data_IF_183335670377
#
_entry.id   IF_183335670377
#
_cell.length_a   1.000
_cell.length_b   1.000
_cell.length_c   1.000
_cell.angle_alpha   90.00
_cell.angle_beta   90.00
_cell.angle_gamma   90.00
#
_symmetry.space_group_name_H-M   'P 1'
#
loop_
_entity.id
_entity.type
_entity.pdbx_description
1 polymer ?
#
# COMPACT_ATOMS: atom_id res chain seq x y z
N UNK A 1 -0.87 66.67 28.75
CA UNK A 1 -2.16 66.49 28.94
C UNK A 1 -3.04 67.19 30.75
N UNK A 2 -2.21 65.99 31.53
CA UNK A 2 -2.74 66.17 32.20
C UNK A 2 -2.40 67.37 33.81
N UNK A 3 -1.54 67.63 33.43
CA UNK A 3 -0.84 69.28 34.07
C UNK A 3 -1.76 70.32 33.26
N UNK A 4 -2.25 70.04 32.27
CA UNK A 4 -2.95 70.98 31.85
C UNK A 4 -4.40 70.94 32.11
N UNK A 5 -5.01 69.79 32.51
CA UNK A 5 -6.50 69.39 33.64
C UNK A 5 -6.28 69.90 34.42
N UNK A 6 -4.69 70.22 35.33
CA UNK A 6 -4.76 70.53 36.80
C UNK A 6 -4.89 71.22 36.69
N UNK A 7 -4.09 72.68 35.75
CA UNK A 7 -4.34 74.09 35.39
C UNK A 7 -5.74 75.06 35.71
N UNK A 8 -6.03 74.15 34.27
CA UNK A 8 -7.92 74.48 34.30
C UNK A 8 -8.58 74.36 35.63
N UNK A 9 -8.39 73.09 36.24
CA UNK A 9 -9.29 73.03 37.15
C UNK A 9 -8.85 73.66 38.25
N UNK A 10 -7.43 74.36 38.90
CA UNK A 10 -7.97 75.41 39.18
C UNK A 10 -7.76 76.88 39.21
N UNK A 11 -7.68 77.51 38.12
CA UNK A 11 -8.10 78.36 37.48
C UNK A 11 -9.92 78.65 37.52
N UNK A 12 -10.55 77.44 37.05
CA UNK A 12 -12.06 77.42 37.52
C UNK A 12 -12.62 77.60 38.47
N UNK A 13 -11.68 76.77 39.77
CA UNK A 13 -11.84 77.48 40.97
C UNK A 13 -11.80 78.59 41.17
N UNK A 14 -10.60 79.26 40.82
CA UNK A 14 -10.16 80.67 41.50
C UNK A 14 -11.52 81.27 40.48
N UNK A 15 -12.04 81.13 39.48
CA UNK A 15 -12.30 82.03 38.52
C UNK A 15 -14.35 81.86 39.41
N UNK A 16 -14.46 80.72 40.05
CA UNK A 16 -15.84 81.06 41.08
C UNK A 16 -15.46 81.73 42.20
N UNK A 17 -14.61 81.67 42.96
CA UNK A 17 -14.01 82.59 44.42
C UNK A 17 -13.52 84.00 43.92
N UNK A 18 -13.06 84.29 43.04
CA UNK A 18 -12.78 85.30 43.37
C UNK A 18 -13.42 86.59 41.87
N UNK A 19 -13.74 87.52 42.91
CA UNK A 19 -14.44 88.95 41.49
C UNK A 19 -13.50 89.40 40.74
N UNK A 20 -12.15 89.39 40.87
CA UNK A 20 -10.87 90.03 40.19
C UNK A 20 -10.52 89.03 39.31
N UNK A 21 -10.94 88.08 38.77
CA UNK A 21 -10.53 87.18 38.12
C UNK A 21 -10.25 87.46 36.94
N UNK A 22 -8.93 87.31 36.08
CA UNK A 22 -8.79 87.50 34.61
C UNK A 22 -9.13 86.81 33.99
N UNK A 23 -10.02 86.81 32.91
CA UNK A 23 -10.21 85.53 31.96
C UNK A 23 -9.26 85.11 31.05
N UNK A 24 -8.19 86.15 30.54
CA UNK A 24 -7.22 85.90 29.53
C UNK A 24 -6.09 84.95 30.01
N UNK A 25 -6.36 84.58 31.32
CA UNK A 25 -5.40 82.78 31.81
C UNK A 25 -5.88 82.12 31.61
N UNK A 26 -7.68 81.41 31.06
CA UNK A 26 -8.15 81.12 30.72
C UNK A 26 -7.71 80.38 29.31
N UNK A 27 -7.98 81.51 28.68
CA UNK A 27 -7.55 81.49 26.94
C UNK A 27 -6.30 81.41 26.79
N UNK A 28 -5.62 81.01 27.99
CA UNK A 28 -3.89 80.84 27.18
C UNK A 28 -4.01 79.15 27.85
N UNK A 29 -4.33 78.66 28.55
CA UNK A 29 -4.98 77.82 29.10
C UNK A 29 -5.30 76.69 27.57
N UNK A 30 -6.39 77.45 27.34
CA UNK A 30 -7.21 76.91 26.28
C UNK A 30 -6.73 76.63 24.92
N UNK A 31 -5.70 77.38 24.31
CA UNK A 31 -5.02 77.56 23.37
C UNK A 31 -3.57 76.57 23.83
N UNK A 32 -2.94 76.31 24.86
CA UNK A 32 -2.02 75.17 25.00
C UNK A 32 -3.02 73.80 24.97
N UNK A 33 -4.49 73.78 25.62
CA UNK A 33 -4.93 72.92 25.06
C UNK A 33 -5.17 72.29 23.78
N UNK A 34 -5.38 72.97 22.92
CA UNK A 34 -5.55 73.06 21.60
C UNK A 34 -4.24 72.69 20.89
N UNK A 35 -3.30 72.70 21.09
CA UNK A 35 -1.83 72.48 20.79
C UNK A 35 -1.37 71.35 21.23
N UNK A 36 -1.82 70.83 22.48
CA UNK A 36 -1.40 69.55 23.08
C UNK A 36 -2.29 68.89 22.34
N UNK A 37 -3.47 68.88 22.02
CA UNK A 37 -4.54 67.57 21.63
C UNK A 37 -4.34 67.23 20.19
N UNK A 38 -3.91 69.00 19.08
CA UNK A 38 -3.18 68.64 17.82
C UNK A 38 -1.96 67.71 17.48
N UNK A 39 -0.98 67.90 18.66
CA UNK A 39 0.54 67.02 18.86
C UNK A 39 -0.26 65.82 19.00
N UNK A 40 -0.69 65.63 20.30
CA UNK A 40 -1.54 64.15 20.42
C UNK A 40 -1.95 63.37 19.27
N UNK A 41 -2.86 63.86 19.03
CA UNK A 41 -3.51 63.70 17.57
C UNK A 41 -2.67 63.08 16.27
N UNK A 42 -1.58 64.07 15.68
CA UNK A 42 -0.35 63.79 15.12
C UNK A 42 0.30 62.74 15.73
N UNK A 43 0.63 62.45 17.04
CA UNK A 43 1.57 61.47 17.14
C UNK A 43 0.81 60.28 17.10
N UNK A 44 -0.44 60.15 17.48
CA UNK A 44 -1.65 58.88 17.25
C UNK A 44 -1.59 58.28 15.72
N UNK A 45 -1.54 59.08 15.08
CA UNK A 45 -1.97 58.86 13.36
C UNK A 45 -0.63 58.23 12.65
N UNK A 46 0.70 59.04 13.12
CA UNK A 46 1.92 58.39 12.88
C UNK A 46 2.25 56.72 13.34
N UNK A 47 2.00 56.87 14.87
CA UNK A 47 1.65 55.16 15.42
C UNK A 47 1.04 54.23 15.01
N UNK A 48 -0.16 54.73 14.61
CA UNK A 48 -1.23 53.94 13.70
C UNK A 48 -0.59 53.88 12.16
N UNK A 49 0.20 54.45 11.56
CA UNK A 49 0.38 54.27 10.36
C UNK A 49 1.70 53.31 10.21
N UNK A 50 2.52 53.47 11.53
CA UNK A 50 3.71 52.31 11.54
C UNK A 50 3.54 51.25 12.27
N UNK A 51 2.06 50.95 12.77
CA UNK A 51 1.49 49.65 13.04
C UNK A 51 0.56 49.18 11.78
N UNK A 52 0.31 49.41 11.02
CA UNK A 52 -0.39 49.22 10.08
C UNK A 52 0.48 48.75 8.75
N UNK A 53 1.95 49.73 8.67
CA UNK A 53 3.01 49.31 7.65
C UNK A 53 3.43 47.98 8.36
N UNK A 54 3.86 47.98 9.54
CA UNK A 54 4.47 46.24 10.42
C UNK A 54 3.15 45.27 9.99
N UNK A 55 1.51 45.59 10.42
CA UNK A 55 1.48 44.68 9.92
C UNK A 55 1.10 43.88 8.34
N UNK A 56 1.04 45.44 7.73
CA UNK A 56 0.45 44.85 6.12
C UNK A 56 2.14 44.20 5.59
N UNK A 57 3.61 44.49 6.74
CA UNK A 57 4.65 43.34 6.41
C UNK A 57 4.59 42.15 6.25
N UNK A 58 4.25 41.58 7.88
CA UNK A 58 3.89 40.66 8.23
C UNK A 58 3.06 39.75 8.22
N UNK A 59 1.83 40.51 7.47
CA UNK A 59 1.00 39.98 6.91
C UNK A 59 1.31 39.14 5.54
N UNK A 60 2.07 40.14 4.84
CA UNK A 60 2.58 40.04 3.48
C UNK A 60 4.09 38.50 3.56
N UNK A 61 4.66 38.86 4.61
CA UNK A 61 5.94 37.55 5.28
C UNK A 61 4.97 36.42 5.28
N UNK A 62 3.93 36.22 5.90
CA UNK A 62 3.26 35.00 6.22
C UNK A 62 2.27 34.48 4.90
N UNK A 63 2.20 35.28 4.12
CA UNK A 63 1.56 35.22 2.67
C UNK A 63 2.46 34.38 1.90
N UNK A 64 3.68 34.91 1.81
CA UNK A 64 5.00 34.64 0.85
C UNK A 64 5.17 32.81 1.49
N UNK A 65 5.20 32.54 2.95
CA UNK A 65 5.59 31.63 3.39
C UNK A 65 4.34 30.32 3.18
N UNK A 66 3.29 30.51 3.33
CA UNK A 66 2.10 29.71 3.26
C UNK A 66 2.21 29.32 1.44
N UNK A 67 2.52 30.49 0.60
CA UNK A 67 2.43 30.08 -0.73
C UNK A 67 3.74 29.25 -0.82
N UNK A 68 5.09 29.25 -0.79
CA UNK A 68 6.29 28.54 -0.61
C UNK A 68 5.88 26.86 -0.07
N UNK A 69 5.01 26.81 1.43
CA UNK A 69 4.69 25.60 1.95
C UNK A 69 3.70 24.90 0.97
N UNK A 70 2.87 25.14 0.30
CA UNK A 70 2.17 25.31 -0.64
C UNK A 70 2.71 24.40 -1.47
N UNK A 71 3.07 25.29 -2.48
CA UNK A 71 4.30 25.69 -3.87
C UNK A 71 5.06 23.59 -3.43
N UNK A 72 5.67 24.17 -2.52
CA UNK A 72 6.82 22.91 -1.97
C UNK A 72 6.04 21.56 -1.97
N UNK A 73 4.78 21.42 -1.11
CA UNK A 73 3.96 20.21 -1.12
C UNK A 73 3.35 19.68 -2.36
N UNK A 74 2.52 20.44 -3.16
CA UNK A 74 2.05 19.83 -4.52
C UNK A 74 2.66 19.62 -5.35
N UNK A 75 4.41 20.26 -5.15
CA UNK A 75 5.78 19.65 -5.89
C UNK A 75 5.76 18.00 -5.31
N UNK A 76 5.78 17.56 -4.13
CA UNK A 76 6.19 16.55 -2.89
C UNK A 76 4.74 15.76 -4.23
N UNK A 77 3.85 16.02 -4.16
CA UNK A 77 2.79 15.16 -4.62
C UNK A 77 2.39 15.09 -6.07
N UNK A 78 3.23 15.88 -6.70
CA UNK A 78 3.41 15.63 -8.26
C UNK A 78 4.28 14.10 -8.21
N UNK A 79 5.56 14.73 -7.82
CA UNK A 79 6.99 13.37 -7.86
C UNK A 79 5.77 12.39 -6.98
N UNK A 80 5.13 12.07 -6.14
CA UNK A 80 4.91 10.86 -5.28
C UNK A 80 3.71 10.24 -6.43
N UNK A 81 2.96 10.97 -7.56
CA UNK A 81 2.02 10.51 -7.88
C UNK A 81 2.77 10.01 -9.48
N UNK A 82 4.00 10.56 -9.99
CA UNK A 82 4.61 10.06 -10.57
C UNK A 82 5.26 8.76 -10.69
N UNK A 83 5.52 8.65 -9.48
CA UNK A 83 6.44 7.20 -9.02
C UNK A 83 5.77 6.11 -8.51
N UNK A 84 3.93 6.77 -8.49
CA UNK A 84 3.19 6.00 -7.95
C UNK A 84 2.87 5.00 -9.36
N UNK A 85 2.82 5.95 -10.35
CA UNK A 85 2.43 5.74 -11.50
C UNK A 85 3.14 4.72 -12.30
N UNK A 86 4.30 5.29 -11.83
CA UNK A 86 5.99 3.78 -12.45
C UNK A 86 5.72 2.72 -11.61
N UNK A 87 5.44 2.81 -10.76
CA UNK A 87 5.74 1.50 -9.75
C UNK A 87 4.37 0.80 -10.76
N UNK A 88 3.60 1.29 -10.36
CA UNK A 88 2.23 0.34 -10.51
C UNK A 88 2.11 -0.44 -12.04
N UNK A 89 3.16 0.37 -13.05
CA UNK A 89 3.02 -0.29 -14.33
C UNK A 89 4.18 -1.10 -14.54
N UNK A 90 5.37 -0.63 -13.42
CA UNK A 90 6.07 -2.06 -13.70
C UNK A 90 5.85 -3.20 -12.82
N UNK A 91 4.76 -3.12 -11.63
CA UNK A 91 4.11 -4.54 -11.20
C UNK A 91 3.29 -4.94 -12.09
N UNK A 92 2.20 -4.33 -13.27
CA UNK A 92 1.76 -4.65 -14.03
C UNK A 92 2.23 -5.79 -15.02
N UNK A 93 3.26 -4.70 -15.18
CA UNK A 93 3.94 -5.48 -16.51
C UNK A 93 4.81 -6.90 -15.84
N UNK A 94 4.89 -6.76 -14.54
CA UNK A 94 5.62 -8.16 -14.20
C UNK A 94 4.45 -9.22 -14.11
N UNK A 95 3.11 -9.00 -13.45
CA UNK A 95 1.99 -9.72 -13.51
C UNK A 95 1.66 -10.44 -15.10
N UNK A 96 1.78 -9.71 -15.43
CA UNK A 96 1.32 -10.08 -17.13
C UNK A 96 2.35 -10.76 -17.73
N UNK A 97 3.24 -10.50 -17.34
CA UNK A 97 4.93 -11.44 -18.07
C UNK A 97 4.15 -12.97 -17.10
N UNK A 98 4.02 -12.64 -16.10
CA UNK A 98 3.47 -14.18 -15.22
C UNK A 98 2.54 -14.81 -15.84
N UNK A 99 1.76 -13.74 -15.54
CA UNK A 99 0.31 -14.59 -16.03
C UNK A 99 0.47 -15.18 -17.58
N UNK A 100 1.34 -14.50 -18.01
CA UNK A 100 1.67 -15.22 -19.89
C UNK A 100 2.14 -16.30 -19.53
N UNK A 101 2.94 -16.75 -18.75
CA UNK A 101 4.26 -18.07 -18.75
C UNK A 101 2.99 -19.17 -17.79
N UNK A 102 2.37 -18.50 -16.95
CA UNK A 102 1.73 -19.18 -16.40
C UNK A 102 0.39 -20.34 -17.46
N UNK A 103 0.29 -19.67 -18.26
CA UNK A 103 -0.92 -19.48 -19.45
C UNK A 103 0.02 -20.60 -19.96
N UNK A 104 1.52 -20.10 -20.69
CA UNK A 104 1.96 -20.83 -21.51
C UNK A 104 2.40 -22.22 -21.10
N UNK A 105 2.95 -22.12 -19.97
CA UNK A 105 3.18 -23.86 -19.20
C UNK A 105 1.63 -24.44 -19.15
N UNK A 106 0.66 -23.86 -18.46
CA UNK A 106 -0.74 -24.82 -18.42
C UNK A 106 -1.15 -25.69 -19.78
N UNK A 107 -0.89 -24.45 -20.89
CA UNK A 107 -1.01 -25.11 -22.15
C UNK A 107 0.00 -26.57 -22.73
N UNK A 108 1.11 -26.75 -22.38
CA UNK A 108 1.88 -27.72 -22.46
C UNK A 108 1.86 -28.57 -21.60
N UNK A 109 1.31 -28.69 -20.14
CA UNK A 109 1.11 -29.23 -19.39
C UNK A 109 -0.10 -30.05 -19.83
N UNK A 110 -1.03 -29.44 -20.34
CA UNK A 110 -2.41 -30.18 -20.84
C UNK A 110 -1.98 -30.88 -22.09
N UNK A 111 -1.21 -30.43 -23.06
CA UNK A 111 -1.12 -31.59 -23.43
C UNK A 111 -0.18 -32.69 -23.41
N UNK A 112 0.48 -32.70 -22.69
CA UNK A 112 1.31 -33.72 -21.92
C UNK A 112 0.51 -34.43 -21.21
N UNK A 113 -0.60 -34.33 -20.24
CA UNK A 113 -2.03 -34.35 -19.72
C UNK A 113 -2.55 -35.63 -20.74
N UNK A 114 -2.77 -34.81 -22.14
CA UNK A 114 -3.69 -35.29 -23.01
C UNK A 114 -3.22 -36.19 -23.67
N UNK A 115 -1.75 -36.51 -23.82
CA UNK A 115 -0.72 -37.65 -24.78
C UNK A 115 -0.63 -38.84 -23.47
N UNK A 116 -0.31 -38.49 -22.23
CA UNK A 116 -0.30 -39.70 -21.30
C UNK A 116 -1.88 -40.46 -20.97
N UNK A 117 -2.60 -39.55 -21.22
CA UNK A 117 -4.34 -39.77 -20.89
C UNK A 117 -4.83 -41.37 -21.83
N UNK A 118 -4.16 -40.38 -23.49
CA UNK A 118 -4.24 -41.18 -24.73
C UNK A 118 -4.00 -42.57 -24.75
N UNK A 119 -2.20 -43.05 -24.04
CA UNK A 119 -1.85 -43.75 -23.89
C UNK A 119 -1.78 -44.75 -22.84
N UNK A 120 -2.88 -44.42 -21.92
CA UNK A 120 -3.50 -44.95 -20.56
C UNK A 120 -4.34 -45.44 -21.48
N UNK A 121 -5.50 -44.84 -22.06
CA UNK A 121 -6.84 -45.15 -22.43
C UNK A 121 -6.22 -46.40 -23.39
N UNK A 122 -5.09 -46.26 -24.40
CA UNK A 122 -4.93 -47.23 -25.40
C UNK A 122 -4.37 -48.74 -24.84
N UNK A 123 -3.36 -48.49 -23.53
CA UNK A 123 -3.32 -49.71 -22.80
C UNK A 123 -4.38 -50.12 -21.96
N UNK A 124 -5.43 -49.28 -22.02
CA UNK A 124 -6.36 -50.19 -21.05
C UNK A 124 -7.24 -50.70 -22.12
N UNK A 125 -7.47 -50.06 -23.39
CA UNK A 125 -8.58 -50.96 -24.80
C UNK A 125 -7.25 -52.30 -24.89
N UNK A 126 -6.00 -51.96 -25.13
CA UNK A 126 -5.35 -53.43 -25.76
C UNK A 126 -5.51 -54.26 -24.50
N UNK A 127 -5.42 -54.71 -23.43
CA UNK A 127 -5.10 -55.26 -22.24
C UNK A 127 -6.87 -55.74 -21.78
N UNK A 128 -8.23 -55.01 -22.49
CA UNK A 128 -9.21 -55.26 -22.52
C UNK A 128 -9.44 -56.15 -23.50
N UNK A 129 -9.43 -56.01 -24.98
CA UNK A 129 -9.25 -57.01 -26.34
C UNK A 129 -8.53 -58.18 -25.89
N UNK A 130 -7.06 -57.68 -25.67
CA UNK A 130 -6.46 -59.37 -25.49
C UNK A 130 -7.47 -60.29 -24.43
N UNK A 131 -7.57 -59.66 -23.43
CA UNK A 131 -8.62 -60.46 -22.14
C UNK A 131 -9.78 -60.97 -22.81
N UNK A 132 -10.91 -60.34 -23.52
CA UNK A 132 -11.76 -60.73 -24.57
C UNK A 132 -11.27 -61.95 -25.72
N UNK A 133 -10.05 -61.65 -26.18
CA UNK A 133 -9.68 -62.58 -27.26
C UNK A 133 -8.95 -63.89 -26.38
N UNK A 134 -8.43 -63.41 -25.27
CA UNK A 134 -8.56 -65.22 -24.83
C UNK A 134 -9.54 -65.45 -23.60
N UNK A 135 -10.79 -64.93 -23.27
CA UNK A 135 -11.74 -65.17 -23.01
C UNK A 135 -12.49 -66.22 -23.86
N UNK A 136 -12.71 -65.65 -25.49
CA UNK A 136 -13.05 -66.34 -26.76
C UNK A 136 -12.51 -67.46 -27.27
N UNK A 137 -11.26 -67.49 -26.89
CA UNK A 137 -10.26 -68.81 -27.57
C UNK A 137 -10.47 -70.12 -26.26
N UNK A 138 -10.85 -69.29 -25.19
CA UNK A 138 -11.30 -70.15 -24.03
C UNK A 138 -12.61 -70.62 -24.33
N UNK A 139 -13.28 -70.24 -24.66
CA UNK A 139 -14.99 -70.53 -24.78
C UNK A 139 -14.89 -71.49 -26.61
N UNK A 140 -13.51 -71.32 -27.16
CA UNK A 140 -13.65 -72.71 -28.48
C UNK A 140 -12.70 -73.63 -28.19
N UNK A 141 -12.45 -73.78 -27.18
CA UNK A 141 -11.57 -75.06 -26.64
C UNK A 141 -12.44 -75.81 -25.80
N UNK A 142 -13.46 -76.52 -25.60
CA UNK A 142 -14.22 -77.67 -24.78
C UNK A 142 -14.99 -77.73 -23.83
N UNK A 143 -16.04 -78.57 -24.03
CA UNK A 143 -17.29 -79.19 -23.50
C UNK A 143 -17.11 -78.84 -21.89
N UNK A 144 -18.61 -78.46 -21.38
CA UNK A 144 -18.85 -78.41 -20.33
C UNK A 144 -18.23 -79.03 -19.12
N UNK A 145 -17.64 -78.29 -17.87
CA UNK A 145 -17.88 -78.86 -16.48
C UNK A 145 -17.34 -77.88 -15.70
N UNK A 146 -17.68 -77.70 -14.40
CA UNK A 146 -17.65 -77.26 -13.20
C UNK A 146 -17.31 -75.73 -12.96
N UNK A 147 -18.66 -75.15 -12.74
CA UNK A 147 -18.46 -74.92 -11.13
C UNK A 147 -17.35 -73.89 -10.20
N UNK A 148 -16.13 -73.50 -10.81
CA UNK A 148 -15.30 -72.89 -10.01
C UNK A 148 -14.36 -71.69 -10.41
N UNK A 149 -15.47 -71.14 -11.80
CA UNK A 149 -14.89 -70.22 -12.50
C UNK A 149 -15.19 -68.77 -12.06
N UNK A 150 -16.23 -68.05 -11.35
CA UNK A 150 -17.15 -67.38 -10.60
C UNK A 150 -16.06 -66.99 -9.47
N UNK A 151 -15.63 -67.37 -8.92
CA UNK A 151 -14.50 -66.56 -7.94
C UNK A 151 -12.61 -65.96 -8.40
N UNK A 152 -12.58 -66.28 -9.62
CA UNK A 152 -11.45 -65.66 -10.44
C UNK A 152 -11.12 -64.63 -10.97
N UNK A 153 -12.89 -64.15 -11.12
CA UNK A 153 -13.01 -63.28 -12.41
C UNK A 153 -13.20 -61.75 -11.24
N UNK A 154 -13.80 -62.14 -10.16
CA UNK A 154 -13.34 -60.86 -9.04
C UNK A 154 -12.19 -60.28 -8.01
N UNK A 155 -11.41 -61.12 -8.51
CA UNK A 155 -10.02 -61.05 -8.00
C UNK A 155 -9.24 -59.51 -9.03
N UNK A 156 -9.92 -59.26 -10.25
CA UNK A 156 -9.02 -58.35 -11.27
C UNK A 156 -9.68 -57.16 -11.21
N UNK A 157 -10.96 -57.12 -10.19
CA UNK A 157 -11.11 -55.31 -10.39
C UNK A 157 -10.75 -54.52 -9.62
N UNK A 158 -9.66 -54.44 -8.55
CA UNK A 158 -9.30 -53.93 -7.75
C UNK A 158 -8.00 -53.36 -7.38
N UNK A 159 -7.68 -53.52 -8.73
CA UNK A 159 -5.86 -52.56 -8.90
C UNK A 159 -5.63 -51.58 -10.02
N UNK A 160 -6.51 -50.72 -10.10
CA UNK A 160 -6.78 -49.32 -10.60
C UNK A 160 -5.40 -48.44 -9.94
N UNK A 161 -4.29 -48.64 -10.06
CA UNK A 161 -3.87 -47.61 -9.09
C UNK A 161 -4.12 -46.15 -9.32
N UNK A 162 -4.76 -45.71 -8.40
CA UNK A 162 -5.46 -44.34 -7.89
C UNK A 162 -3.94 -43.70 -7.07
N UNK A 163 -3.97 -42.22 -8.01
CA UNK A 163 -2.92 -42.01 -7.67
C UNK A 163 -3.39 -40.68 -6.68
N UNK A 164 -2.50 -41.36 -5.27
CA UNK A 164 -3.05 -40.57 -4.44
C UNK A 164 -2.05 -39.13 -4.55
N UNK A 165 -2.88 -37.73 -3.91
CA UNK A 165 -2.16 -36.45 -4.07
C UNK A 165 -1.41 -35.78 -3.03
N UNK A 166 -0.87 -36.92 -2.41
CA UNK A 166 0.20 -36.48 -1.04
C UNK A 166 2.14 -37.70 -1.19
N UNK A 167 2.76 -37.34 -1.51
CA UNK A 167 3.75 -38.17 -1.47
C UNK A 167 3.86 -38.33 -0.23
N UNK A 168 4.05 -39.83 0.11
CA UNK A 168 5.13 -40.84 1.22
C UNK A 168 5.49 -41.31 0.87
N UNK A 169 6.50 -42.09 0.56
CA UNK A 169 6.96 -43.42 0.29
C UNK A 169 6.42 -44.66 1.16
N UNK A 170 5.93 -46.01 0.46
CA UNK A 170 5.85 -46.93 1.37
C UNK A 170 6.33 -48.05 0.74
N UNK A 171 7.44 -48.99 1.07
CA UNK A 171 7.39 -50.25 0.76
C UNK A 171 7.19 -51.18 0.38
N UNK A 172 7.82 -51.71 -0.52
CA UNK A 172 8.37 -53.48 -0.53
C UNK A 172 7.29 -54.09 -0.15
N UNK A 173 5.93 -54.86 -1.55
CA UNK A 173 5.43 -56.30 -1.19
C UNK A 173 5.81 -56.96 -2.74
N UNK A 174 6.47 -57.44 -2.49
CA UNK A 174 6.76 -58.08 -4.13
C UNK A 174 5.27 -59.25 -4.23
N UNK A 175 4.72 -59.15 -5.16
CA UNK A 175 4.55 -60.14 -6.24
C UNK A 175 5.20 -59.60 -7.70
N UNK A 176 6.01 -60.77 -8.66
CA UNK A 176 6.45 -60.58 -9.51
C UNK A 176 5.83 -60.95 -10.67
N UNK A 177 4.84 -59.61 -11.45
CA UNK A 177 4.37 -60.02 -12.63
C UNK A 177 5.46 -59.46 -13.22
N UNK A 178 5.96 -61.00 -14.46
CA UNK A 178 7.31 -60.81 -15.41
C UNK A 178 6.47 -60.32 -16.60
N UNK A 179 6.70 -58.77 -16.69
CA UNK A 179 6.77 -57.83 -17.95
C UNK A 179 7.11 -56.79 -17.63
N UNK A 180 8.44 -56.73 -16.90
CA UNK A 180 9.18 -55.21 -16.52
C UNK A 180 11.16 -55.76 -16.93
N UNK A 181 11.28 -55.47 -18.38
CA UNK A 181 12.89 -55.38 -19.27
C UNK A 181 12.82 -54.24 -19.89
N UNK A 182 11.65 -53.56 -20.28
CA UNK A 182 11.82 -52.77 -21.33
C UNK A 182 11.22 -51.20 -20.84
N UNK A 183 11.55 -50.64 -19.19
CA UNK A 183 10.74 -49.50 -19.30
C UNK A 183 12.14 -48.63 -17.69
N UNK A 184 13.38 -49.01 -18.17
CA UNK A 184 14.57 -48.73 -17.45
C UNK A 184 15.73 -47.86 -18.24
N UNK A 185 15.23 -47.25 -18.80
CA UNK A 185 16.43 -46.15 -19.24
C UNK A 185 15.74 -44.83 -19.91
N UNK A 186 14.70 -44.25 -18.57
CA UNK A 186 14.50 -42.75 -19.19
C UNK A 186 14.16 -41.93 -18.04
N UNK A 187 15.16 -41.67 -16.96
CA UNK A 187 15.00 -40.38 -16.61
C UNK A 187 16.35 -39.92 -15.92
N UNK A 188 16.46 -38.75 -16.02
CA UNK A 188 16.58 -37.69 -14.94
C UNK A 188 16.33 -36.40 -15.14
N UNK A 189 15.53 -35.20 -14.80
CA UNK A 189 15.05 -33.98 -14.80
C UNK A 189 13.94 -33.76 -13.98
N UNK A 190 13.82 -34.21 -12.53
CA UNK A 190 12.76 -33.81 -11.92
C UNK A 190 13.19 -33.86 -10.53
N UNK A 191 14.47 -32.86 -10.30
CA UNK A 191 14.66 -32.89 -8.76
C UNK A 191 15.53 -31.29 -8.75
N UNK A 192 14.58 -30.08 -8.84
CA UNK A 192 15.40 -29.19 -9.02
C UNK A 192 13.65 -27.75 -8.78
N UNK A 193 12.86 -28.38 -8.12
CA UNK A 193 11.97 -27.26 -8.29
C UNK A 193 10.94 -27.34 -6.86
N UNK A 194 11.51 -27.61 -5.68
CA UNK A 194 10.62 -27.58 -4.44
C UNK A 194 11.85 -27.00 -3.48
N UNK A 195 12.31 -26.06 -3.86
CA UNK A 195 12.87 -24.91 -2.55
C UNK A 195 12.57 -23.53 -3.35
N UNK A 196 12.45 -22.80 -2.94
CA UNK A 196 11.81 -21.39 -2.98
C UNK A 196 9.94 -20.89 -2.75
N UNK A 197 10.49 -21.37 -1.42
CA UNK A 197 9.38 -20.24 -0.43
C UNK A 197 9.82 -19.04 -0.15
N UNK A 198 9.47 -17.75 -0.37
CA UNK A 198 9.70 -16.86 0.15
C UNK A 198 8.93 -16.60 1.36
N UNK A 199 9.46 -16.88 3.08
CA UNK A 199 8.81 -16.54 3.78
C UNK A 199 8.97 -14.73 4.00
N UNK A 200 7.54 -14.18 3.27
CA UNK A 200 7.73 -13.11 3.54
C UNK A 200 6.14 -12.54 4.68
N UNK A 201 6.96 -12.99 6.11
CA UNK A 201 6.46 -12.27 6.77
C UNK A 201 5.47 -10.52 6.56
N UNK A 202 4.24 -10.70 6.42
CA UNK A 202 3.65 -9.00 6.52
C UNK A 202 3.48 -8.24 7.44
N UNK A 203 4.28 -8.09 8.17
CA UNK A 203 3.68 -7.14 9.58
C UNK A 203 3.26 -5.58 8.77
N UNK A 204 2.68 -5.41 8.86
CA UNK A 204 1.99 -3.25 8.69
C UNK A 204 3.16 -2.44 9.16
N UNK A 205 3.69 -1.66 8.51
CA UNK A 205 4.08 -0.53 9.72
C UNK A 205 3.16 0.00 10.34
N UNK A 206 2.96 -0.23 11.60
CA UNK A 206 2.15 0.60 12.89
C UNK A 206 2.43 2.50 12.14
N UNK A 207 1.86 3.29 12.19
CA UNK A 207 1.72 4.39 12.64
C UNK A 207 1.63 4.50 13.79
N UNK A 208 2.93 4.54 14.50
CA UNK A 208 2.93 6.12 15.68
C UNK A 208 4.44 5.84 15.93
N UNK A 209 5.03 6.75 15.70
CA UNK A 209 6.08 7.45 16.82
C UNK A 209 6.64 8.94 16.22
N UNK A 210 5.81 9.95 16.42
CA UNK A 210 6.51 11.14 16.11
C UNK A 210 6.66 11.64 17.88
N UNK A 211 7.82 10.87 17.99
CA UNK A 211 8.89 12.12 18.90
C UNK A 211 10.35 11.84 19.03
N UNK A 212 10.78 13.25 19.14
CA UNK A 212 12.40 13.47 19.49
C UNK A 212 13.75 13.56 19.12
N UNK A 213 14.11 14.71 18.59
CA UNK A 213 15.20 14.37 18.28
C UNK A 213 15.96 16.37 17.81
N UNK A 214 15.28 16.94 18.36
CA UNK A 214 15.61 18.15 18.34
C UNK A 214 17.11 18.61 19.03
N UNK A 215 18.16 18.78 17.81
CA UNK A 215 19.35 19.62 18.40
C UNK A 215 20.15 19.71 17.12
N UNK A 216 20.34 21.17 17.07
CA UNK A 216 21.49 21.77 15.99
C UNK A 216 20.94 21.94 14.82
N UNK A 217 20.44 23.43 14.21
CA UNK A 217 20.39 23.92 13.01
C UNK A 217 19.40 24.94 12.88
N UNK A 218 20.11 26.43 13.20
CA UNK A 218 19.55 27.60 13.11
C UNK A 218 19.64 27.75 11.20
N UNK A 219 18.31 27.60 10.83
CA UNK A 219 17.50 28.46 9.81
C UNK A 219 16.66 29.24 10.23
N UNK A 220 16.42 30.60 10.02
CA UNK A 220 15.55 31.27 10.24
C UNK A 220 14.88 30.81 8.58
N UNK A 221 14.19 29.90 9.06
CA UNK A 221 12.80 29.54 7.76
C UNK A 221 11.80 30.71 8.58
N UNK A 222 10.97 30.98 7.71
CA UNK A 222 9.36 31.08 7.74
C UNK A 222 8.69 30.22 8.86
#
# INVERSE_FOLDING_TARGET
MEALLYQFTLLSNQAFQDKNFDPSSTDDVMKLFEIEAYKSWASMELEQEKEVEEAEVAVQEAEDCLESDMESAMDEFRRFEEEMERMARSELESLERAGESARKMGNLLGKAAAIASKKYMEAALNSATASMKTAWKGLSSKKPHDETIYNKFLACESNIPLMDKNGSNMSDVGRKCKISDEFQNQQPIAQSICDSTPNSTFTPPSLVDSAKGAAGGARGDC
#
